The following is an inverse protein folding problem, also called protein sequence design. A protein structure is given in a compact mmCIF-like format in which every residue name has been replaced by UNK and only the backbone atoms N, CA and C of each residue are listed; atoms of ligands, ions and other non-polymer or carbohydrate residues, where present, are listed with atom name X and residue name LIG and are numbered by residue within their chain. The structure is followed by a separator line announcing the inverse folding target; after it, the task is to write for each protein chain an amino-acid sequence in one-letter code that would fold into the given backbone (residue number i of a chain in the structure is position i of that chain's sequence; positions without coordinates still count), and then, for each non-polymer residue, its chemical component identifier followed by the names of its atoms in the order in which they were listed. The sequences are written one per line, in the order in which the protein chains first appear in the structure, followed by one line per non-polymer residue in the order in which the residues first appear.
data_IF_619059592181
#
_entry.id   IF_619059592181
#
_cell.length_a   1.000
_cell.length_b   1.000
_cell.length_c   1.000
_cell.angle_alpha   90.00
_cell.angle_beta   90.00
_cell.angle_gamma   90.00
#
_symmetry.space_group_name_H-M   'P 1'
#
loop_
_entity.id
_entity.type
_entity.pdbx_description
1 polymer ?
#
# COMPACT_ATOMS: atom_id res chain seq x y z
N UNK A 1 -19.62 8.75 -19.40
CA UNK A 1 -18.69 9.11 -18.20
C UNK A 1 -20.24 9.00 -17.27
N UNK A 2 -20.13 8.64 -16.72
CA UNK A 2 -21.40 8.39 -15.55
C UNK A 2 -20.62 8.84 -13.96
N UNK A 3 -20.77 10.46 -14.20
CA UNK A 3 -20.51 11.56 -12.75
C UNK A 3 -20.45 10.63 -11.45
N UNK A 4 -21.65 9.86 -11.54
CA UNK A 4 -21.85 9.07 -10.28
C UNK A 4 -21.31 7.95 -9.60
N UNK A 5 -20.33 7.51 -10.34
CA UNK A 5 -19.41 6.62 -9.83
C UNK A 5 -17.75 7.00 -9.65
N UNK A 6 -17.60 8.40 -9.85
CA UNK A 6 -16.01 8.92 -9.57
C UNK A 6 -15.99 8.90 -8.03
N UNK A 7 -14.55 8.60 -7.99
CA UNK A 7 -14.06 8.88 -6.57
C UNK A 7 -13.80 10.44 -6.93
N UNK A 8 -14.29 11.41 -5.42
CA UNK A 8 -14.03 12.70 -5.08
C UNK A 8 -12.55 12.51 -4.53
N UNK A 9 -11.65 13.44 -4.15
CA UNK A 9 -10.30 13.68 -3.84
C UNK A 9 -10.27 13.15 -2.21
N UNK A 10 -11.50 13.59 -1.48
CA UNK A 10 -11.53 13.08 -0.23
C UNK A 10 -11.77 11.19 0.05
N UNK A 11 -12.55 10.74 -1.04
CA UNK A 11 -12.54 9.29 -0.56
C UNK A 11 -11.35 8.58 -1.29
N UNK A 12 -10.98 9.38 -2.30
CA UNK A 12 -9.71 8.69 -2.64
C UNK A 12 -8.67 8.86 -1.44
N UNK A 13 -8.08 9.99 -0.88
CA UNK A 13 -7.62 10.35 0.34
C UNK A 13 -8.15 9.35 1.61
N UNK A 14 -9.04 8.98 1.36
CA UNK A 14 -9.42 7.63 2.79
C UNK A 14 -9.53 6.28 2.37
N UNK A 15 -8.99 5.92 1.54
CA UNK A 15 -8.97 4.70 0.71
C UNK A 15 -7.28 4.96 -0.03
N UNK A 16 -6.67 6.08 -0.38
CA UNK A 16 -5.14 5.73 -0.35
C UNK A 16 -4.56 4.69 0.15
N UNK A 17 -4.38 4.17 1.73
CA UNK A 17 -3.57 2.93 2.18
C UNK A 17 -3.85 1.49 1.87
N UNK A 18 -5.32 1.53 1.56
CA UNK A 18 -5.86 0.33 1.20
C UNK A 18 -5.11 0.11 -0.49
N UNK A 19 -4.97 1.14 -1.05
CA UNK A 19 -4.32 1.36 -2.46
C UNK A 19 -2.98 0.69 -2.56
N UNK A 20 -2.13 1.32 -1.49
CA UNK A 20 -0.73 1.56 -1.60
C UNK A 20 -0.40 0.05 -1.28
N UNK A 21 -1.41 -0.65 -0.17
CA UNK A 21 -1.30 -1.98 0.09
C UNK A 21 -1.75 -3.12 -0.64
N UNK A 22 -2.37 -2.95 -1.32
CA UNK A 22 -2.75 -3.81 -2.61
C UNK A 22 -3.76 -4.62 -1.67
N UNK A 23 -4.51 -3.85 -0.97
CA UNK A 23 -5.45 -4.33 -0.50
C UNK A 23 -7.18 -3.84 -1.20
N UNK A 24 -7.56 -3.64 -1.84
CA UNK A 24 -8.38 -3.16 -2.83
C UNK A 24 -8.55 -3.86 -3.64
N UNK A 25 -10.31 -3.88 -3.67
CA UNK A 25 -11.00 -4.92 -4.85
C UNK A 25 -10.61 -4.53 -6.41
N UNK A 26 -10.79 -5.38 -7.59
CA UNK A 26 -10.74 -4.60 -8.97
C UNK A 26 -11.30 -3.28 -8.84
N UNK A 27 -12.98 -3.59 -8.75
CA UNK A 27 -12.74 -2.33 -8.98
C UNK A 27 -13.08 -0.92 -8.48
N UNK A 28 -12.43 -1.33 -7.27
CA UNK A 28 -11.95 0.34 -6.67
C UNK A 28 -10.86 1.04 -6.86
N UNK A 29 -9.74 -0.29 -7.08
CA UNK A 29 -7.70 -0.14 -7.91
C UNK A 29 -8.74 0.73 -9.34
N UNK A 30 -9.49 0.50 -10.35
CA UNK A 30 -9.81 1.09 -11.00
C UNK A 30 -10.21 2.42 -11.10
N UNK A 31 -10.87 2.78 -10.02
CA UNK A 31 -11.20 3.87 -9.84
C UNK A 31 -10.75 4.70 -9.74
N UNK A 32 -9.83 4.36 -8.64
CA UNK A 32 -8.40 5.10 -7.84
C UNK A 32 -7.68 5.52 -9.11
N UNK A 33 -7.39 4.90 -9.94
CA UNK A 33 -6.10 4.76 -11.01
C UNK A 33 -7.45 5.65 -12.30
N UNK A 34 -8.27 5.15 -12.47
CA UNK A 34 -8.87 6.70 -13.44
C UNK A 34 -9.07 8.00 -12.70
N UNK A 35 -9.10 8.43 -11.49
CA UNK A 35 -8.99 9.42 -10.80
C UNK A 35 -7.49 9.98 -10.58
N UNK A 36 -6.31 9.26 -10.87
CA UNK A 36 -5.46 9.84 -10.88
C UNK A 36 -4.97 10.42 -11.97
N UNK A 37 -5.33 9.57 -13.22
CA UNK A 37 -5.28 10.20 -14.16
C UNK A 37 -5.59 11.80 -14.60
N UNK A 38 -6.46 12.24 -14.01
CA UNK A 38 -6.93 13.61 -14.66
C UNK A 38 -6.72 14.43 -13.30
N UNK A 39 -6.73 14.16 -11.84
CA UNK A 39 -6.18 14.74 -10.55
C UNK A 39 -4.71 14.92 -10.05
N UNK A 40 -3.95 16.01 -10.56
CA UNK A 40 -2.77 16.11 -10.18
C UNK A 40 -2.97 16.12 -9.18
N UNK A 41 -3.81 16.70 -7.89
CA UNK A 41 -3.61 16.73 -6.93
C UNK A 41 -3.71 16.02 -6.15
N UNK A 42 -4.23 14.55 -6.36
CA UNK A 42 -4.22 13.15 -6.04
C UNK A 42 -2.98 12.64 -6.27
N UNK A 43 -2.67 12.85 -7.45
CA UNK A 43 -1.49 12.12 -8.01
C UNK A 43 -0.18 12.71 -7.22
N UNK A 44 -0.14 14.30 -7.02
CA UNK A 44 0.91 14.63 -6.07
C UNK A 44 0.65 14.66 -4.15
N UNK A 45 -0.29 14.07 -3.91
CA UNK A 45 -0.60 13.09 -2.79
C UNK A 45 -0.01 11.93 -2.55
N UNK A 46 -0.40 10.91 -3.49
CA UNK A 46 -0.05 9.97 -3.86
C UNK A 46 1.82 9.69 -3.48
N UNK A 47 2.26 10.35 -4.04
CA UNK A 47 4.21 10.55 -4.21
C UNK A 47 4.16 11.12 -2.48
N UNK A 48 3.75 11.72 -2.07
CA UNK A 48 3.83 12.41 -1.02
C UNK A 48 3.38 11.09 0.09
N UNK A 49 2.68 10.52 0.24
CA UNK A 49 2.51 9.16 1.00
C UNK A 49 3.41 8.32 0.64
N UNK A 50 3.92 8.01 -0.46
CA UNK A 50 4.87 7.20 -1.02
C UNK A 50 6.57 7.22 -0.46
N UNK A 51 6.63 8.31 -0.21
CA UNK A 51 7.96 9.45 0.19
C UNK A 51 7.80 9.06 1.96
N UNK A 52 6.58 9.60 2.05
CA UNK A 52 6.49 9.04 3.69
C UNK A 52 6.72 7.27 4.12
N UNK A 53 6.38 6.86 3.33
CA UNK A 53 6.18 5.08 3.33
C UNK A 53 8.00 4.82 3.60
N UNK A 54 8.50 5.69 2.22
CA UNK A 54 9.89 5.30 2.43
C UNK A 54 11.08 6.19 3.36
N UNK A 55 10.52 7.21 4.03
CA UNK A 55 11.81 7.86 5.17
C UNK A 55 11.38 6.76 6.52
N UNK A 56 9.79 6.44 6.48
CA UNK A 56 9.65 5.79 7.70
C UNK A 56 9.55 4.39 8.00
N UNK A 57 9.83 3.68 6.68
CA UNK A 57 10.69 2.73 6.70
C UNK A 57 12.03 2.43 7.10
N UNK A 58 12.93 3.87 7.20
CA UNK A 58 14.68 4.15 8.05
C UNK A 58 14.47 3.78 9.48
N UNK A 59 13.47 4.21 10.01
CA UNK A 59 13.04 3.86 11.67
C UNK A 59 13.30 2.39 11.30
N UNK A 60 14.54 1.91 11.86
CA UNK A 60 14.69 0.55 12.50
C UNK A 60 13.31 -0.01 13.19
N UNK A 61 13.06 -1.39 12.50
CA UNK A 61 11.89 -1.96 12.85
C UNK A 61 13.26 -2.29 14.23
N UNK A 62 12.77 -2.81 15.60
CA UNK A 62 13.55 -3.22 16.46
C UNK A 62 14.11 -4.88 15.85
N UNK A 63 15.50 -4.50 16.11
CA UNK A 63 16.45 -5.37 15.89
C UNK A 63 16.18 -6.84 15.97
N UNK A 64 15.70 -7.45 14.95
CA UNK A 64 14.93 -9.00 15.17
C UNK A 64 15.99 -9.70 15.79
N UNK A 65 16.36 -10.33 16.96
CA UNK A 65 17.49 -10.94 17.11
C UNK A 65 18.03 -12.29 16.39
N UNK A 66 19.26 -12.43 15.88
CA UNK A 66 19.98 -12.98 14.90
C UNK A 66 19.49 -14.81 15.23
N UNK A 67 19.15 -15.19 16.17
CA UNK A 67 18.68 -16.16 16.77
C UNK A 67 17.26 -16.53 16.64
N UNK A 68 16.42 -15.63 16.57
CA UNK A 68 14.87 -15.49 16.28
C UNK A 68 14.82 -15.54 14.51
N UNK A 69 15.85 -15.01 14.28
CA UNK A 69 15.80 -15.15 12.68
C UNK A 69 16.09 -16.56 12.20
N UNK A 70 17.26 -17.17 12.87
CA UNK A 70 17.76 -18.50 12.87
C UNK A 70 16.58 -19.42 12.69
N UNK A 71 15.60 -19.30 13.80
CA UNK A 71 14.64 -20.18 13.85
C UNK A 71 13.37 -20.02 12.96
N UNK A 72 13.03 -18.70 12.77
CA UNK A 72 12.46 -18.62 11.62
C UNK A 72 12.34 -19.17 10.38
N UNK A 73 13.58 -18.99 9.79
CA UNK A 73 14.39 -19.84 8.68
C UNK A 73 14.40 -21.74 8.57
N UNK A 74 14.70 -21.60 9.90
CA UNK A 74 14.61 -23.41 10.05
C UNK A 74 13.03 -23.97 10.15
N UNK A 75 12.30 -22.98 10.21
CA UNK A 75 10.72 -23.47 10.62
C UNK A 75 10.62 -23.25 8.81
N UNK A 76 10.96 -22.58 8.03
CA UNK A 76 10.40 -22.20 6.97
C UNK A 76 11.15 -23.53 6.10
N UNK A 77 12.29 -23.79 6.18
CA UNK A 77 13.06 -24.65 5.22
C UNK A 77 12.38 -25.96 5.09
N UNK A 78 11.37 -26.24 6.22
CA UNK A 78 11.03 -27.67 5.97
C UNK A 78 9.43 -27.19 5.85
N UNK A 79 9.15 -26.30 5.63
CA UNK A 79 7.68 -26.21 5.06
C UNK A 79 7.24 -26.25 3.89
N UNK A 80 6.50 -27.38 3.86
CA UNK A 80 5.71 -27.77 2.33
C UNK A 80 4.05 -26.59 2.47
N UNK A 81 3.72 -25.78 1.77
CA UNK A 81 2.29 -26.05 1.97
C UNK A 81 1.14 -26.74 1.70
N UNK A 82 0.52 -26.99 2.21
CA UNK A 82 -0.86 -28.16 1.83
C UNK A 82 -1.42 -27.65 0.76
#
# INVERSE_FOLDING_TARGET
MRLDQELTCAQVVEIVTAYLEDALGDADRERVEEHLVFCDGCSTYLGQMRETIALTRRLEPEHIPSRLQDELLAAFRGWSPA
#
